data_IF_929775192341
#
_entry.id   IF_929775192341
#
_cell.length_a   1.000
_cell.length_b   1.000
_cell.length_c   1.000
_cell.angle_alpha   90.00
_cell.angle_beta   90.00
_cell.angle_gamma   90.00
#
_symmetry.space_group_name_H-M   'P 1'
#
loop_
_entity.id
_entity.type
_entity.pdbx_description
1 polymer ?
#
# COMPACT_ATOMS: atom_id res chain seq x y z
N UNK A 1 -19.79 0.94 -28.32
CA UNK A 1 -19.67 0.11 -26.99
C UNK A 1 -20.62 -1.11 -26.71
N UNK A 2 -21.81 -1.14 -27.55
CA UNK A 2 -22.64 -1.95 -26.84
C UNK A 2 -21.79 -3.61 -27.67
N UNK A 3 -21.05 -3.89 -28.86
CA UNK A 3 -20.36 -5.19 -29.05
C UNK A 3 -19.17 -5.52 -28.23
N UNK A 4 -18.44 -4.66 -27.88
CA UNK A 4 -17.27 -4.94 -26.81
C UNK A 4 -18.03 -5.41 -25.44
N UNK A 5 -19.23 -4.40 -25.04
CA UNK A 5 -20.24 -4.74 -23.69
C UNK A 5 -20.50 -6.10 -24.10
N UNK A 6 -20.95 -7.08 -24.99
CA UNK A 6 -21.65 -7.83 -25.26
C UNK A 6 -20.52 -9.13 -24.95
N UNK A 7 -19.64 -8.72 -25.73
CA UNK A 7 -18.49 -9.69 -25.93
C UNK A 7 -17.87 -10.23 -24.68
N UNK A 8 -17.33 -8.89 -24.15
CA UNK A 8 -17.30 -8.69 -22.61
C UNK A 8 -18.03 -9.61 -21.81
N UNK A 9 -19.68 -9.72 -22.04
CA UNK A 9 -19.94 -10.67 -21.25
C UNK A 9 -20.47 -12.07 -21.24
N UNK A 10 -20.03 -12.04 -23.07
CA UNK A 10 -19.88 -13.54 -23.08
C UNK A 10 -18.47 -14.07 -22.66
N UNK A 11 -17.49 -13.58 -22.74
CA UNK A 11 -16.10 -14.10 -22.00
C UNK A 11 -16.04 -14.35 -20.72
N UNK A 12 -16.57 -13.19 -19.93
CA UNK A 12 -16.96 -13.43 -18.58
C UNK A 12 -17.27 -14.88 -18.09
N UNK A 13 -18.78 -15.22 -18.64
CA UNK A 13 -19.37 -16.29 -18.14
C UNK A 13 -18.55 -17.47 -18.70
N UNK A 14 -17.69 -17.19 -20.13
CA UNK A 14 -16.96 -18.82 -19.91
C UNK A 14 -15.86 -18.85 -19.74
N UNK A 15 -14.86 -17.64 -19.11
CA UNK A 15 -14.17 -17.70 -18.15
C UNK A 15 -13.63 -17.23 -16.82
N UNK A 16 -14.71 -17.23 -15.91
CA UNK A 16 -14.95 -16.47 -14.88
C UNK A 16 -13.14 -15.87 -14.13
N UNK A 17 -12.79 -16.56 -14.03
CA UNK A 17 -11.18 -16.97 -12.96
C UNK A 17 -10.04 -15.52 -14.35
N UNK A 18 -10.11 -16.16 -15.30
CA UNK A 18 -9.52 -14.84 -16.35
C UNK A 18 -10.01 -13.36 -16.63
N UNK A 19 -11.69 -13.44 -16.54
CA UNK A 19 -12.22 -12.35 -16.91
C UNK A 19 -11.99 -11.21 -14.98
N UNK A 20 -11.80 -12.24 -14.08
CA UNK A 20 -11.38 -11.54 -12.54
C UNK A 20 -10.10 -11.15 -13.03
N UNK A 21 -9.21 -12.10 -13.56
CA UNK A 21 -7.73 -11.86 -13.13
C UNK A 21 -7.84 -10.38 -14.08
N UNK A 22 -8.52 -10.46 -15.35
CA UNK A 22 -7.62 -8.88 -16.40
C UNK A 22 -8.59 -7.71 -15.57
N UNK A 23 -9.65 -7.41 -14.70
CA UNK A 23 -10.15 -6.68 -14.04
C UNK A 23 -8.98 -6.18 -13.14
N UNK A 24 -8.79 -7.60 -12.26
CA UNK A 24 -7.90 -7.37 -11.58
C UNK A 24 -6.66 -6.74 -11.87
N UNK A 25 -5.94 -7.48 -12.64
CA UNK A 25 -4.64 -6.38 -13.27
C UNK A 25 -4.81 -4.90 -14.09
N UNK A 26 -5.71 -4.75 -14.50
CA UNK A 26 -6.15 -3.26 -14.79
C UNK A 26 -6.36 -2.50 -13.96
N UNK A 27 -7.34 -2.48 -13.17
CA UNK A 27 -7.45 -1.82 -11.76
C UNK A 27 -5.99 -1.45 -11.18
N UNK A 28 -5.55 -2.83 -10.78
CA UNK A 28 -4.02 -2.94 -10.26
C UNK A 28 -2.90 -1.83 -11.07
N UNK A 29 -3.09 -1.62 -12.31
CA UNK A 29 -2.27 -0.95 -13.16
C UNK A 29 -2.36 -0.03 -13.19
N UNK A 30 -4.03 1.01 -13.04
CA UNK A 30 -4.56 1.95 -13.23
C UNK A 30 -4.26 2.42 -11.45
N UNK A 31 -4.24 1.80 -10.49
CA UNK A 31 -3.90 2.33 -9.33
C UNK A 31 -2.44 2.94 -9.46
N UNK A 32 -1.75 2.07 -9.73
CA UNK A 32 -0.37 2.34 -10.17
C UNK A 32 0.22 3.32 -10.39
N UNK A 33 -0.88 3.84 -11.78
CA UNK A 33 -0.62 5.08 -12.83
C UNK A 33 -1.15 6.44 -11.97
N UNK A 34 -2.39 5.92 -11.21
CA UNK A 34 -2.67 6.85 -10.14
C UNK A 34 -1.50 7.53 -8.98
N UNK A 35 -1.10 6.62 -8.88
CA UNK A 35 -0.23 7.02 -7.23
C UNK A 35 1.36 7.79 -8.18
N UNK A 36 1.65 7.11 -9.63
CA UNK A 36 2.18 7.93 -10.06
C UNK A 36 2.68 9.14 -10.74
N UNK A 37 0.87 9.78 -10.60
CA UNK A 37 0.62 10.93 -11.30
C UNK A 37 0.35 11.87 -9.95
N UNK A 38 -0.42 11.18 -8.37
CA UNK A 38 -0.76 11.68 -7.04
C UNK A 38 0.32 12.58 -6.92
N UNK A 39 1.16 11.43 -6.66
CA UNK A 39 2.79 11.56 -5.70
C UNK A 39 3.15 13.09 -5.77
N UNK A 40 3.58 13.66 -7.60
CA UNK A 40 4.26 14.62 -7.83
C UNK A 40 3.14 15.72 -8.24
N UNK A 41 1.45 15.79 -8.08
CA UNK A 41 0.67 16.68 -7.56
C UNK A 41 0.57 16.84 -5.95
N UNK A 42 0.66 16.15 -5.40
CA UNK A 42 0.73 16.46 -4.11
C UNK A 42 1.46 17.02 -3.75
N UNK A 43 2.72 16.33 -4.12
CA UNK A 43 4.26 17.92 -3.54
C UNK A 43 3.89 18.89 -4.16
N UNK A 44 3.54 18.74 -5.54
CA UNK A 44 3.86 19.97 -5.79
C UNK A 44 2.83 21.00 -5.65
N UNK A 45 1.54 20.35 -4.82
CA UNK A 45 0.25 21.60 -4.52
C UNK A 45 0.52 22.01 -3.36
N UNK A 46 2.04 21.34 -1.96
CA UNK A 46 2.26 21.46 -0.67
C UNK A 46 3.83 22.27 -0.96
N UNK A 47 4.48 22.20 -2.33
CA UNK A 47 5.51 23.14 -2.14
C UNK A 47 5.70 24.31 -2.03
N UNK A 48 4.13 25.60 -2.19
CA UNK A 48 4.12 26.25 -1.78
C UNK A 48 3.56 26.50 -0.16
N UNK A 49 3.65 25.70 0.56
CA UNK A 49 2.90 25.44 1.89
C UNK A 49 4.69 25.34 2.93
N UNK A 50 4.36 26.21 4.42
CA UNK A 50 4.83 26.15 5.22
C UNK A 50 5.47 24.72 6.07
N UNK A 51 4.62 23.98 5.19
CA UNK A 51 4.41 22.45 5.55
C UNK A 51 5.73 21.94 5.09
N UNK A 52 6.92 22.23 3.97
CA UNK A 52 8.08 21.44 3.79
C UNK A 52 8.77 22.30 4.96
N UNK A 53 8.85 23.37 5.27
CA UNK A 53 9.66 23.49 6.59
C UNK A 53 9.54 23.02 8.21
N UNK A 54 8.04 22.49 7.89
CA UNK A 54 7.93 21.60 9.17
C UNK A 54 8.42 20.06 9.20
N UNK A 55 9.31 19.67 10.21
CA UNK A 55 9.26 18.25 9.96
C UNK A 55 8.41 18.06 10.75
N UNK A 56 8.34 16.25 10.45
CA UNK A 56 6.99 15.61 11.09
C UNK A 56 8.12 14.56 11.41
N UNK A 57 8.65 14.57 12.47
CA UNK A 57 9.19 13.14 13.43
C UNK A 57 8.05 12.64 14.43
N UNK A 58 7.53 11.24 14.05
CA UNK A 58 6.69 11.26 14.73
C UNK A 58 6.93 9.61 15.02
N UNK A 59 6.68 8.96 16.51
CA UNK A 59 7.10 7.56 16.98
C UNK A 59 8.44 7.39 17.34
N UNK A 60 8.92 7.84 18.34
CA UNK A 60 11.04 7.48 18.58
C UNK A 60 10.60 5.87 18.83
N UNK A 61 11.52 5.14 17.92
CA UNK A 61 11.80 3.91 18.35
C UNK A 61 13.44 3.35 18.63
N UNK A 62 14.23 4.40 19.04
CA UNK A 62 15.23 3.99 19.44
C UNK A 62 16.26 5.68 19.36
N UNK A 63 17.56 5.09 20.15
CA UNK A 63 18.21 5.86 19.57
C UNK A 63 19.84 5.44 19.27
N UNK A 64 20.14 5.91 17.66
CA UNK A 64 21.31 5.36 16.77
C UNK A 64 22.01 6.56 16.77
N UNK A 65 23.73 6.41 17.21
CA UNK A 65 24.74 7.21 17.10
C UNK A 65 24.47 8.26 17.79
N UNK A 66 23.53 8.73 18.87
CA UNK A 66 23.00 10.02 19.93
C UNK A 66 22.50 10.43 19.17
N UNK A 67 21.01 10.26 18.21
CA UNK A 67 20.15 10.66 17.66
C UNK A 67 18.99 9.88 18.38
N UNK A 68 17.95 10.69 18.10
CA UNK A 68 16.55 9.84 18.58
C UNK A 68 16.32 9.49 17.08
N UNK A 69 15.90 7.78 17.24
CA UNK A 69 15.21 7.50 15.40
C UNK A 69 14.20 7.54 16.01
N UNK A 70 13.08 7.95 14.66
CA UNK A 70 11.68 7.46 14.49
C UNK A 70 11.36 6.92 13.67
N UNK A 71 9.92 6.51 13.64
CA UNK A 71 9.67 5.51 12.84
C UNK A 71 9.05 6.37 11.47
N UNK A 72 9.10 7.88 11.65
CA UNK A 72 8.12 8.40 9.87
C UNK A 72 9.65 9.48 10.70
N UNK A 73 10.85 9.81 9.98
CA UNK A 73 11.68 10.74 9.93
C UNK A 73 11.55 11.22 8.27
N UNK A 74 10.80 12.36 8.66
CA UNK A 74 10.65 13.42 7.79
C UNK A 74 10.95 14.57 7.78
N UNK A 75 12.57 14.88 7.87
CA UNK A 75 13.46 16.40 8.03
C UNK A 75 13.00 17.27 7.08
N UNK A 76 12.67 18.69 7.65
CA UNK A 76 12.13 19.93 6.85
C UNK A 76 13.55 20.12 5.89
N UNK A 77 12.76 20.86 4.98
CA UNK A 77 13.72 21.47 3.75
C UNK A 77 13.18 20.79 2.55
N UNK A 78 13.39 21.52 1.35
CA UNK A 78 12.89 20.66 -0.32
C UNK A 78 14.26 19.62 -0.19
N UNK A 79 13.31 18.44 -0.34
CA UNK A 79 14.16 17.43 -1.35
C UNK A 79 14.93 17.26 -2.50
N UNK A 80 16.27 17.56 -2.39
CA UNK A 80 17.12 17.79 -3.89
C UNK A 80 15.97 17.13 -4.99
N UNK A 81 15.17 16.20 -4.98
CA UNK A 81 14.53 16.28 -6.49
C UNK A 81 13.03 16.80 -6.25
N UNK A 82 13.22 18.30 -5.94
CA UNK A 82 12.25 19.05 -6.39
C UNK A 82 10.92 18.90 -6.13
N UNK A 83 10.57 18.43 -4.52
CA UNK A 83 9.22 18.86 -3.84
C UNK A 83 9.31 18.70 -2.02
N UNK A 84 8.95 19.55 -1.59
CA UNK A 84 9.32 19.41 -0.04
C UNK A 84 9.20 18.43 0.50
N UNK A 85 10.06 18.30 1.49
CA UNK A 85 10.42 17.56 2.35
C UNK A 85 9.44 17.89 3.64
N UNK A 86 9.74 16.98 4.91
CA UNK A 86 9.06 17.51 6.10
C UNK A 86 7.70 17.20 5.96
N UNK A 87 6.81 17.69 6.70
CA UNK A 87 5.57 16.87 6.63
C UNK A 87 4.48 16.92 5.63
N UNK A 88 5.04 18.07 4.24
CA UNK A 88 4.47 18.58 3.16
C UNK A 88 5.32 16.68 2.61
N UNK A 89 6.03 16.43 2.66
CA UNK A 89 6.67 15.00 1.93
C UNK A 89 5.57 14.10 2.18
N UNK A 90 5.33 13.85 3.84
CA UNK A 90 4.33 12.35 4.76
C UNK A 90 3.02 12.83 4.11
N UNK A 91 2.62 14.11 3.69
CA UNK A 91 1.13 14.38 3.72
C UNK A 91 0.98 13.72 1.95
N UNK A 92 1.93 13.81 0.99
CA UNK A 92 1.75 13.80 -0.04
C UNK A 92 1.80 12.02 -0.68
N UNK A 93 2.63 11.51 0.36
CA UNK A 93 2.77 9.64 0.37
C UNK A 93 1.17 9.38 1.07
N UNK A 94 0.88 9.83 2.38
CA UNK A 94 -0.16 9.21 3.10
C UNK A 94 -1.50 9.71 2.36
N UNK A 95 -1.67 10.66 1.91
CA UNK A 95 -3.09 11.14 0.93
C UNK A 95 -3.06 9.67 -0.23
N UNK A 96 -1.81 10.59 -1.00
CA UNK A 96 -2.06 9.32 -2.22
C UNK A 96 -1.69 7.57 -1.99
N UNK A 97 -1.37 7.17 -0.77
CA UNK A 97 -1.66 5.74 -0.49
C UNK A 97 -2.93 5.48 0.05
N UNK A 98 -3.85 6.79 0.81
CA UNK A 98 -5.32 6.66 1.32
C UNK A 98 -6.07 6.29 -0.14
N UNK A 99 -5.79 7.20 -0.99
CA UNK A 99 -7.07 7.23 -2.03
C UNK A 99 -6.60 5.71 -3.03
N UNK A 100 -5.29 5.77 -2.53
CA UNK A 100 -5.17 4.06 -3.67
C UNK A 100 -5.85 3.07 -3.10
N UNK A 101 -5.60 3.24 -1.47
CA UNK A 101 -6.50 2.29 -0.86
C UNK A 101 -8.24 1.59 -0.61
N UNK A 102 -8.55 3.37 -0.91
CA UNK A 102 -9.80 3.40 -1.16
C UNK A 102 -10.22 2.79 -2.51
N UNK A 103 -10.08 2.87 -3.45
CA UNK A 103 -10.10 2.39 -4.82
C UNK A 103 -9.80 0.87 -4.81
N UNK A 104 -8.71 0.51 -3.95
CA UNK A 104 -8.21 -0.94 -4.04
C UNK A 104 -9.38 -1.61 -3.04
N UNK A 105 -9.86 -1.06 -2.03
CA UNK A 105 -11.37 -1.54 -1.35
C UNK A 105 -12.66 -2.19 -2.15
N UNK A 106 -12.37 -0.67 -3.17
CA UNK A 106 -13.82 -1.09 -3.60
C UNK A 106 -13.46 -1.86 -4.99
N UNK A 107 -12.54 -2.07 -5.63
CA UNK A 107 -12.26 -2.46 -6.63
C UNK A 107 -12.48 -4.11 -6.19
N UNK A 108 -11.54 -4.40 -4.54
CA UNK A 108 -11.86 -6.15 -4.54
C UNK A 108 -12.96 -6.32 -4.24
N UNK A 109 -13.75 -5.55 -3.04
CA UNK A 109 -14.84 -5.70 -3.49
C UNK A 109 -15.91 -6.04 -3.66
N UNK A 110 -16.18 -5.38 -4.70
CA UNK A 110 -16.92 -5.22 -6.19
C UNK A 110 -16.76 -6.22 -7.58
N UNK A 111 -15.00 -6.88 -7.54
CA UNK A 111 -14.81 -7.86 -8.45
C UNK A 111 -14.26 -9.10 -8.08
N UNK A 112 -13.48 -8.99 -6.62
CA UNK A 112 -12.87 -10.49 -6.49
C UNK A 112 -14.33 -11.13 -5.21
N UNK A 113 -14.58 -10.36 -4.66
CA UNK A 113 -15.61 -11.21 -3.33
C UNK A 113 -17.05 -10.68 -3.95
N UNK A 114 -17.29 -10.30 -4.43
CA UNK A 114 -19.44 -10.38 -4.37
C UNK A 114 -19.74 -10.30 -3.21
N UNK A 115 -19.39 -9.75 -2.20
CA UNK A 115 -19.73 -9.95 -0.76
C UNK A 115 -21.05 -9.12 -0.45
N UNK A 116 -21.68 -10.08 0.32
CA UNK A 116 -23.01 -9.93 0.67
C UNK A 116 -22.98 -9.46 2.17
N UNK A 117 -21.62 -9.00 2.86
CA UNK A 117 -21.27 -8.20 4.14
C UNK A 117 -21.27 -6.98 4.11
N UNK A 118 -21.32 -6.70 5.28
CA UNK A 118 -21.91 -5.29 5.61
C UNK A 118 -20.31 -4.15 5.74
N UNK A 119 -20.88 -2.98 4.53
CA UNK A 119 -19.71 -2.59 4.07
C UNK A 119 -18.68 -1.48 4.82
N UNK A 120 -19.18 -1.56 6.04
CA UNK A 120 -18.75 -0.71 7.22
C UNK A 120 -18.09 -1.75 8.13
N UNK A 121 -18.26 -2.82 8.40
CA UNK A 121 -17.34 -3.55 9.37
C UNK A 121 -16.18 -3.83 8.35
N UNK A 122 -16.39 -4.54 7.00
CA UNK A 122 -15.21 -4.54 5.87
C UNK A 122 -14.10 -3.66 5.74
N UNK A 123 -14.76 -2.39 5.58
CA UNK A 123 -14.04 -1.08 6.02
C UNK A 123 -13.08 -1.01 6.48
N UNK A 124 -14.09 -1.21 8.09
CA UNK A 124 -13.19 -0.86 9.26
C UNK A 124 -12.17 -1.34 9.42
N UNK A 125 -11.98 -3.30 9.52
CA UNK A 125 -10.73 -3.96 9.56
C UNK A 125 -10.10 -3.72 8.45
N UNK A 126 -10.47 -3.47 7.22
CA UNK A 126 -9.07 -3.37 6.36
C UNK A 126 -8.31 -1.77 6.48
N UNK A 127 -9.39 -0.82 7.12
CA UNK A 127 -8.69 0.64 7.30
C UNK A 127 -7.02 0.18 8.74
N UNK A 128 -7.84 -0.74 9.51
CA UNK A 128 -7.31 -1.17 10.89
C UNK A 128 -6.11 -1.87 10.05
N UNK A 129 -5.75 -3.09 9.65
CA UNK A 129 -5.35 -3.60 8.67
C UNK A 129 -4.16 -2.91 7.95
N UNK A 130 -4.74 -1.81 7.55
CA UNK A 130 -4.05 -0.68 6.75
C UNK A 130 -2.82 -0.10 7.74
N UNK A 131 -3.58 0.31 8.47
CA UNK A 131 -2.54 1.32 9.84
C UNK A 131 -1.72 0.32 10.42
N UNK A 132 -1.85 -0.75 11.28
CA UNK A 132 -0.98 -2.24 11.53
C UNK A 132 -0.03 -2.35 10.68
N UNK A 133 -0.42 -2.34 9.31
CA UNK A 133 0.65 -3.10 8.73
C UNK A 133 1.73 -1.77 7.91
N UNK A 134 1.20 -0.40 8.01
CA UNK A 134 1.87 0.46 7.65
C UNK A 134 2.90 1.35 8.34
N UNK A 135 2.72 1.14 9.79
CA UNK A 135 2.91 1.28 11.46
C UNK A 135 4.09 0.33 11.25
N UNK A 136 3.91 -1.37 11.12
CA UNK A 136 4.75 -2.30 10.91
C UNK A 136 5.89 -2.21 10.20
N UNK A 137 5.65 -2.13 9.12
CA UNK A 137 6.47 -2.11 7.42
C UNK A 137 7.40 -0.55 7.73
N UNK A 138 6.97 0.46 7.87
CA UNK A 138 7.86 1.66 8.56
C UNK A 138 8.78 1.05 9.45
N UNK A 139 8.39 -0.04 10.62
CA UNK A 139 8.98 -0.24 11.89
C UNK A 139 10.47 -1.01 11.64
N UNK A 140 10.14 -2.20 10.69
CA UNK A 140 10.80 -2.82 10.17
C UNK A 140 12.21 -2.04 9.03
N UNK A 141 11.89 -1.13 8.27
CA UNK A 141 12.62 -0.19 7.47
C UNK A 141 13.30 0.55 8.06
N UNK A 142 13.03 1.06 9.10
CA UNK A 142 14.11 1.34 10.36
C UNK A 142 15.11 0.28 11.33
N UNK A 143 14.36 -1.04 11.27
CA UNK A 143 15.81 -1.76 11.80
C UNK A 143 16.46 -2.61 10.39
N UNK A 144 16.21 -2.60 9.04
CA UNK A 144 17.41 -3.37 8.19
C UNK A 144 17.96 -2.40 7.55
N UNK A 145 16.89 -0.97 7.05
CA UNK A 145 17.56 0.18 6.22
C UNK A 145 19.07 0.30 6.45
N UNK A 146 19.17 1.29 7.41
CA UNK A 146 20.54 1.51 8.13
C UNK A 146 21.65 0.15 7.53
N UNK A 147 21.32 -0.94 8.21
CA UNK A 147 22.46 -1.49 8.12
C UNK A 147 22.81 -1.93 6.72
N UNK A 148 21.99 -1.79 6.00
CA UNK A 148 21.90 -2.70 4.38
C UNK A 148 22.54 -1.19 3.75
N UNK A 149 22.17 -0.46 3.54
CA UNK A 149 22.76 1.12 2.93
C UNK A 149 24.35 1.64 3.30
N UNK A 150 24.48 0.93 4.73
CA UNK A 150 26.00 1.34 5.62
C UNK A 150 26.70 0.02 4.90
N UNK A 151 26.63 -1.07 4.86
CA UNK A 151 26.94 -2.39 3.87
C UNK A 151 27.13 -2.05 2.30
N UNK A 152 25.80 -1.81 1.95
CA UNK A 152 26.25 -1.69 0.29
C UNK A 152 27.09 -0.65 -0.27
N UNK A 153 27.30 0.21 0.70
CA UNK A 153 28.09 1.55 0.16
C UNK A 153 29.39 1.60 0.54
N UNK A 154 29.72 0.67 1.68
CA UNK A 154 31.19 -0.34 1.98
C UNK A 154 31.79 -0.60 0.91
N UNK A 155 30.96 -1.70 0.39
CA UNK A 155 30.96 -3.16 -0.22
C UNK A 155 31.05 -2.57 -1.75
N UNK A 156 30.46 -1.83 -2.38
CA UNK A 156 30.38 -1.19 -3.47
C UNK A 156 30.46 0.15 -4.12
N UNK A 157 30.89 0.99 -3.13
CA UNK A 157 31.02 2.39 -3.42
C UNK A 157 29.77 3.34 -3.78
N UNK A 158 30.04 4.09 -4.87
CA UNK A 158 29.27 4.68 -5.88
C UNK A 158 27.54 4.00 -6.22
N UNK A 159 27.82 2.82 -6.62
CA UNK A 159 26.74 1.63 -7.05
C UNK A 159 25.95 1.24 -5.69
N UNK A 160 26.13 1.24 -4.60
CA UNK A 160 26.01 0.65 -3.18
C UNK A 160 24.53 1.29 -3.19
N UNK A 161 24.41 2.59 -3.18
CA UNK A 161 23.21 3.16 -3.29
C UNK A 161 22.15 2.59 -4.44
N UNK A 162 21.80 2.10 -5.22
CA UNK A 162 21.24 1.27 -6.32
C UNK A 162 20.94 0.21 -5.56
N UNK A 163 21.77 -0.53 -5.31
CA UNK A 163 21.66 -2.16 -4.63
C UNK A 163 21.12 -2.38 -3.23
N UNK A 164 21.34 -1.02 -2.36
CA UNK A 164 20.26 -1.00 -1.84
C UNK A 164 19.24 -0.94 -1.40
N UNK A 165 18.47 0.11 -2.30
CA UNK A 165 17.22 0.70 -2.82
C UNK A 165 16.52 -1.10 -3.47
N UNK A 166 17.15 -1.85 -4.84
CA UNK A 166 16.76 -2.83 -4.98
C UNK A 166 16.17 -3.66 -3.67
N UNK A 167 17.83 -3.99 -3.31
CA UNK A 167 17.63 -5.14 -1.67
C UNK A 167 16.30 -4.84 -0.90
N UNK A 168 16.49 -3.49 -0.48
CA UNK A 168 15.50 -3.22 0.50
C UNK A 168 14.06 -2.62 -0.24
N UNK A 169 13.74 -2.68 -1.53
CA UNK A 169 12.28 -2.51 -2.09
C UNK A 169 11.98 -4.49 -2.19
N UNK A 170 13.03 -5.45 -2.55
CA UNK A 170 12.75 -6.94 -2.23
C UNK A 170 12.17 -7.00 -0.55
N UNK A 171 12.90 -6.53 -0.15
CA UNK A 171 12.84 -7.33 1.63
C UNK A 171 11.32 -6.74 2.11
N UNK A 172 11.01 -5.26 1.56
CA UNK A 172 9.49 -4.55 1.61
C UNK A 172 8.36 -5.33 1.21
N UNK A 173 8.94 -5.75 -0.06
CA UNK A 173 7.50 -6.26 -1.34
C UNK A 173 7.42 -7.95 -0.35
N UNK A 174 8.71 -8.31 -0.02
CA UNK A 174 8.43 -10.09 0.83
C UNK A 174 7.56 -9.58 2.03
N UNK A 175 8.11 -8.89 2.90
CA UNK A 175 7.27 -8.03 4.28
C UNK A 175 5.98 -8.13 4.45
N UNK A 176 5.56 -6.82 3.22
CA UNK A 176 4.62 -6.83 2.68
C UNK A 176 3.69 -8.18 2.70
N UNK A 177 4.00 -9.38 1.56
CA UNK A 177 3.63 -10.37 1.25
C UNK A 177 3.27 -11.14 2.51
N UNK A 178 4.86 -11.25 3.23
CA UNK A 178 3.58 -12.48 4.41
C UNK A 178 3.04 -11.76 5.65
N UNK A 179 2.80 -10.71 5.38
CA UNK A 179 1.83 -9.51 6.72
C UNK A 179 1.11 -9.81 5.91
N UNK A 180 0.26 -9.48 4.73
CA UNK A 180 -0.73 -8.71 3.71
C UNK A 180 -1.47 -10.04 4.07
N UNK A 181 -0.95 -11.10 3.97
CA UNK A 181 -1.68 -12.35 2.74
C UNK A 181 -1.92 -13.03 4.53
N UNK A 182 -1.45 -13.41 5.20
CA UNK A 182 -2.62 -13.89 6.12
C UNK A 182 -3.89 -13.07 7.03
N UNK A 183 -3.55 -11.77 7.27
CA UNK A 183 -4.51 -10.38 7.41
C UNK A 183 -5.40 -10.44 6.60
N UNK A 184 -5.13 -10.32 5.16
CA UNK A 184 -6.37 -10.09 4.43
C UNK A 184 -7.17 -11.78 4.35
N UNK A 185 -6.70 -13.04 4.50
CA UNK A 185 -7.00 -14.57 4.82
C UNK A 185 -8.21 -14.23 6.06
N UNK A 186 -7.85 -13.63 7.15
CA UNK A 186 -8.77 -13.49 8.23
C UNK A 186 -9.80 -12.48 8.46
N UNK A 187 -9.52 -11.28 7.16
CA UNK A 187 -10.33 -10.51 6.89
C UNK A 187 -11.50 -10.62 6.09
N UNK A 188 -10.83 -11.19 4.56
CA UNK A 188 -12.09 -11.74 4.05
C UNK A 188 -11.78 -13.30 3.64
N UNK A 189 -12.14 -13.47 5.20
CA UNK A 189 -12.61 -14.67 5.59
C UNK A 189 -13.97 -15.02 5.53
N UNK A 190 -14.57 -15.60 4.26
CA UNK A 190 -15.78 -15.83 3.99
C UNK A 190 -16.76 -16.31 5.08
N UNK A 191 -17.81 -15.65 5.60
CA UNK A 191 -18.82 -15.69 5.91
C UNK A 191 -19.45 -17.33 5.50
N UNK A 192 -19.14 -18.11 6.12
CA UNK A 192 -20.04 -19.41 5.36
C UNK A 192 -21.50 -18.88 5.64
N UNK A 193 -21.59 -18.46 3.90
CA UNK A 193 -23.21 -17.40 3.70
C UNK A 193 -23.94 -18.86 4.48
N UNK A 194 -25.12 -18.52 4.95
CA UNK A 194 -26.29 -19.54 5.53
C UNK A 194 -26.87 -20.43 4.77
N UNK A 195 -26.08 -21.27 3.48
CA UNK A 195 -26.64 -21.95 3.02
C UNK A 195 -25.93 -23.23 3.49
N UNK A 196 -25.15 -23.37 4.31
CA UNK A 196 -24.68 -24.80 4.62
C UNK A 196 -25.09 -25.01 5.74
N UNK A 197 -25.70 -24.27 6.41
CA UNK A 197 -26.86 -23.89 7.41
C UNK A 197 -27.93 -24.66 7.56
N UNK A 198 -28.92 -24.35 5.99
CA UNK A 198 -29.97 -25.06 5.18
C UNK A 198 -29.52 -26.78 4.84
N UNK A 199 -28.26 -26.98 4.86
CA UNK A 199 -28.23 -28.47 4.10
C UNK A 199 -27.77 -29.69 5.26
N UNK A 200 -27.52 -28.93 6.64
CA UNK A 200 -27.73 -29.26 7.78
C UNK A 200 -28.71 -29.87 8.32
N UNK A 201 -29.94 -29.30 8.35
CA UNK A 201 -30.96 -29.55 9.14
C UNK A 201 -31.80 -30.55 8.50
N UNK A 202 -31.34 -30.88 7.03
CA UNK A 202 -32.48 -31.71 6.08
C UNK A 202 -31.73 -33.27 6.16
N UNK A 203 -30.50 -33.35 7.03
CA UNK A 203 -30.67 -34.69 7.04
C UNK A 203 -30.68 -35.12 8.33
#
# INVERSE_FOLDING_TARGET
MQALSRWWKNFETKHTTVAQFIVFFVLSNGITVLQLILMPAFKAAFAHTSLVDTPFQFLPVGVSHGHTVFLFDYPAGALSTGGGGGLAYFLAVEITLLIAQVINFFAQRNVTFKSNSSVGKAAFWYAVAYVVITIAAAALQVLYKDPIYAWAISAMGSGGETIADVVTMIINAAISFWVFFPIFKVIFKQDPSKEDAQASDAQ
#
